data_IF_079226616873
#
_entry.id   IF_079226616873
#
_cell.length_a   1.000
_cell.length_b   1.000
_cell.length_c   1.000
_cell.angle_alpha   90.00
_cell.angle_beta   90.00
_cell.angle_gamma   90.00
#
_symmetry.space_group_name_H-M   'P 1'
#
loop_
_entity.id
_entity.type
_entity.pdbx_description
1 polymer ?
#
# COMPACT_ATOMS: atom_id res chain seq x y z
N UNK A 1 -19.74 22.46 0.71
CA UNK A 1 -19.27 23.50 0.69
C UNK A 1 -18.00 23.24 0.27
N UNK A 2 -16.83 23.90 -0.35
CA UNK A 2 -15.54 23.76 -0.85
C UNK A 2 -15.28 24.91 -0.51
N UNK A 3 -14.36 25.29 0.22
CA UNK A 3 -12.90 26.25 0.77
C UNK A 3 -12.23 26.93 -0.94
N UNK A 4 -12.47 26.22 -1.89
CA UNK A 4 -11.62 26.33 -2.40
C UNK A 4 -12.06 27.41 -3.86
N UNK A 5 -11.50 28.44 -3.92
CA UNK A 5 -12.41 29.32 -5.24
C UNK A 5 -12.18 28.62 -6.24
N UNK A 6 -13.47 29.35 -7.24
CA UNK A 6 -14.16 28.57 -8.22
C UNK A 6 -12.88 28.86 -9.59
N UNK A 7 -11.88 30.06 -9.03
CA UNK A 7 -10.80 30.24 -10.26
C UNK A 7 -10.25 29.22 -10.16
N UNK A 8 -9.97 28.53 -9.32
CA UNK A 8 -8.84 27.44 -9.31
C UNK A 8 -9.23 25.97 -9.50
N UNK A 9 -10.55 26.01 -9.06
CA UNK A 9 -11.17 24.71 -9.83
C UNK A 9 -12.84 24.77 -10.45
N UNK A 10 -13.26 24.20 -11.74
CA UNK A 10 -14.20 24.33 -12.15
C UNK A 10 -15.19 23.85 -11.45
N UNK A 11 -16.42 24.06 -11.45
CA UNK A 11 -17.56 23.57 -10.42
C UNK A 11 -17.83 22.20 -10.84
N UNK A 12 -17.91 22.23 -12.34
CA UNK A 12 -17.82 20.82 -12.88
C UNK A 12 -16.74 19.90 -12.18
N UNK A 13 -15.47 20.33 -11.87
CA UNK A 13 -14.24 19.21 -11.47
C UNK A 13 -14.20 18.99 -9.31
N UNK A 14 -14.84 19.79 -9.48
CA UNK A 14 -15.53 19.81 -7.69
C UNK A 14 -15.87 18.33 -7.03
N UNK A 15 -16.91 17.45 -7.99
CA UNK A 15 -17.28 15.86 -7.45
C UNK A 15 -15.73 15.24 -7.45
N UNK A 16 -14.96 15.28 -8.58
CA UNK A 16 -13.93 14.91 -9.55
C UNK A 16 -12.79 14.58 -7.97
N UNK A 17 -12.62 16.10 -7.54
CA UNK A 17 -11.74 16.54 -6.79
C UNK A 17 -12.14 15.52 -5.26
N UNK A 18 -13.87 15.83 -4.64
CA UNK A 18 -14.40 14.89 -3.33
C UNK A 18 -14.50 13.55 -3.34
N UNK A 19 -14.35 13.16 -4.74
CA UNK A 19 -14.16 11.49 -4.82
C UNK A 19 -12.45 11.18 -4.44
N UNK A 20 -11.38 11.96 -5.15
CA UNK A 20 -10.10 11.89 -5.23
C UNK A 20 -9.76 11.67 -3.22
N UNK A 21 -10.34 13.31 -2.59
CA UNK A 21 -10.05 13.08 -1.49
C UNK A 21 -10.84 12.09 -0.39
N UNK A 22 -11.58 11.47 -0.84
CA UNK A 22 -12.10 10.40 -0.25
C UNK A 22 -11.39 9.15 -0.61
N UNK A 23 -10.85 8.72 -1.93
CA UNK A 23 -10.19 7.44 -2.42
C UNK A 23 -8.68 7.70 -1.13
N UNK A 24 -7.88 9.36 -1.19
CA UNK A 24 -7.00 9.47 -0.20
C UNK A 24 -7.67 8.87 1.27
N UNK A 25 -8.62 9.35 1.73
CA UNK A 25 -9.09 9.29 3.03
C UNK A 25 -9.04 7.45 3.44
N UNK A 26 -9.76 6.44 2.45
CA UNK A 26 -10.00 5.49 2.40
C UNK A 26 -8.53 4.44 2.32
N UNK A 27 -7.87 4.68 1.38
CA UNK A 27 -5.94 4.89 1.62
C UNK A 27 -5.52 4.76 3.11
N UNK A 28 -5.52 6.02 3.44
CA UNK A 28 -5.11 6.24 4.70
C UNK A 28 -5.39 5.61 6.36
N UNK A 29 -6.72 4.90 5.63
CA UNK A 29 -7.66 4.14 6.92
C UNK A 29 -6.97 2.78 6.46
N UNK A 30 -6.74 2.45 5.27
CA UNK A 30 -5.88 0.71 5.49
C UNK A 30 -4.80 0.76 5.57
N UNK A 31 -4.01 2.41 5.08
CA UNK A 31 -2.65 1.79 6.33
C UNK A 31 -2.62 2.33 7.75
N UNK A 32 -3.41 2.58 8.42
CA UNK A 32 -3.55 2.85 9.45
C UNK A 32 -4.32 1.60 10.66
N UNK A 33 -4.74 0.49 9.44
CA UNK A 33 -5.60 -0.63 9.93
C UNK A 33 -4.17 -1.56 9.91
N UNK A 34 -3.78 -1.80 9.18
CA UNK A 34 -2.80 -2.89 8.23
C UNK A 34 -1.53 -2.45 8.86
N UNK A 35 -0.63 -1.28 8.86
CA UNK A 35 0.42 -0.79 9.03
C UNK A 35 0.41 0.05 10.60
N UNK A 36 -0.48 0.16 11.30
CA UNK A 36 -0.65 0.81 12.88
C UNK A 36 0.35 2.17 12.77
N UNK A 37 0.51 3.31 11.66
CA UNK A 37 0.81 3.95 11.95
C UNK A 37 0.66 4.84 13.15
N UNK A 38 -0.59 5.25 13.51
CA UNK A 38 -1.13 5.56 14.27
C UNK A 38 -0.76 5.41 15.92
N UNK A 39 0.07 4.11 16.11
CA UNK A 39 0.27 3.44 17.58
C UNK A 39 2.07 4.57 17.39
N UNK A 40 2.09 5.43 18.56
CA UNK A 40 3.18 6.66 18.74
C UNK A 40 3.09 5.79 20.09
N UNK A 41 4.27 5.23 20.65
CA UNK A 41 5.03 5.03 21.61
C UNK A 41 5.73 5.66 21.76
N UNK A 42 5.81 5.84 23.42
CA UNK A 42 6.82 7.59 23.91
C UNK A 42 7.85 6.84 24.22
N UNK A 43 8.32 7.18 23.16
CA UNK A 43 10.34 6.71 22.94
C UNK A 43 10.94 8.59 22.73
N UNK A 44 12.20 8.36 23.09
CA UNK A 44 12.83 9.51 21.72
C UNK A 44 12.59 9.52 20.65
N UNK A 45 12.45 10.94 20.11
CA UNK A 45 12.36 11.28 19.38
C UNK A 45 12.98 11.17 17.88
N UNK A 46 14.01 10.56 17.74
CA UNK A 46 14.79 10.03 16.83
C UNK A 46 14.72 8.74 16.42
N UNK A 47 14.11 7.81 17.26
CA UNK A 47 13.38 6.76 17.64
C UNK A 47 11.90 6.50 16.84
N UNK A 48 11.18 7.59 17.31
CA UNK A 48 10.04 7.40 16.78
C UNK A 48 10.04 7.60 15.04
N UNK A 49 10.61 9.17 14.77
CA UNK A 49 11.17 9.67 13.50
C UNK A 49 11.69 8.15 12.60
N UNK A 50 12.57 7.28 12.86
CA UNK A 50 13.04 6.10 12.31
C UNK A 50 12.33 5.54 12.02
N UNK A 51 11.54 5.06 12.93
CA UNK A 51 10.29 3.74 13.13
C UNK A 51 8.79 4.35 12.10
N UNK A 52 8.89 5.87 12.11
CA UNK A 52 7.55 6.24 11.21
C UNK A 52 8.35 5.88 9.57
N UNK A 53 9.36 6.22 9.41
CA UNK A 53 10.08 6.55 8.32
C UNK A 53 9.83 4.74 7.49
N UNK A 54 10.39 3.82 8.42
CA UNK A 54 10.50 2.56 8.28
C UNK A 54 8.89 2.29 7.31
N UNK A 55 8.00 2.43 8.70
CA UNK A 55 6.58 2.69 8.19
C UNK A 55 6.24 3.13 7.07
N UNK A 56 6.76 4.03 6.73
CA UNK A 56 6.25 4.82 5.02
C UNK A 56 6.73 4.30 3.79
N UNK A 57 7.87 3.82 4.19
CA UNK A 57 8.88 2.93 3.00
C UNK A 57 8.31 1.98 2.88
N UNK A 58 7.92 1.06 4.74
CA UNK A 58 7.25 -0.46 3.75
C UNK A 58 5.49 -0.03 3.33
N UNK A 59 4.89 0.65 3.14
CA UNK A 59 3.45 1.47 2.65
C UNK A 59 4.41 1.40 0.98
N UNK A 60 5.29 2.21 0.82
CA UNK A 60 5.60 2.26 -0.74
C UNK A 60 6.14 1.23 -0.88
N UNK A 61 6.55 0.49 -0.57
CA UNK A 61 6.90 -1.00 -0.73
C UNK A 61 5.61 -2.04 -1.27
N UNK A 62 4.91 -2.09 -0.63
CA UNK A 62 3.49 -2.68 -0.93
C UNK A 62 2.80 -2.09 -1.67
N UNK A 63 2.39 -0.64 -1.65
CA UNK A 63 1.50 -0.23 -2.70
C UNK A 63 1.96 -0.51 -3.80
N UNK A 64 3.84 -0.29 -4.62
CA UNK A 64 4.27 -0.29 -5.78
C UNK A 64 4.00 -1.77 -5.70
N UNK A 65 4.25 -2.54 -5.17
CA UNK A 65 3.97 -4.26 -5.39
C UNK A 65 2.61 -4.85 -6.00
N UNK A 66 1.65 -4.21 -4.66
CA UNK A 66 0.11 -4.16 -5.35
C UNK A 66 -0.04 -3.59 -7.04
N UNK A 67 0.04 -2.24 -6.85
CA UNK A 67 0.17 -2.05 -8.34
C UNK A 67 0.13 -2.56 -9.32
N UNK A 68 1.54 -2.94 -10.07
CA UNK A 68 2.25 -3.88 -10.43
C UNK A 68 1.68 -5.03 -10.32
N UNK A 69 1.16 -5.47 -9.16
CA UNK A 69 0.29 -7.23 -9.65
C UNK A 69 -0.89 -7.20 -9.60
N UNK A 70 -1.83 -5.95 -9.75
CA UNK A 70 -2.97 -5.84 -10.08
C UNK A 70 -3.09 -5.88 -12.00
N UNK A 71 -1.87 -5.46 -12.31
CA UNK A 71 -2.43 -5.32 -13.76
C UNK A 71 -2.52 -6.85 -14.56
N UNK A 72 -1.47 -7.60 -14.35
CA UNK A 72 -1.33 -8.95 -14.87
C UNK A 72 -2.40 -9.78 -14.24
N UNK A 73 -2.84 -9.59 -13.14
CA UNK A 73 -3.95 -10.24 -12.72
C UNK A 73 -5.58 -9.81 -13.29
N UNK A 74 -6.00 -8.46 -13.49
CA UNK A 74 -6.70 -8.34 -14.57
C UNK A 74 -6.99 -8.95 -16.03
N UNK A 75 -5.11 -8.60 -16.24
CA UNK A 75 -5.13 -9.43 -17.82
C UNK A 75 -5.52 -10.43 -17.90
N UNK A 76 -4.82 -11.34 -16.98
CA UNK A 76 -4.77 -12.63 -17.39
C UNK A 76 -5.91 -13.84 -16.76
N UNK A 77 -6.43 -13.06 -15.76
CA UNK A 77 -7.92 -13.68 -14.98
C UNK A 77 -9.22 -13.42 -14.35
N UNK A 78 -8.78 -11.95 -15.44
CA UNK A 78 -10.51 -10.79 -15.52
C UNK A 78 -10.71 -10.84 -14.52
N UNK A 79 -9.76 -11.05 -12.96
CA UNK A 79 -10.17 -10.72 -12.07
C UNK A 79 -9.74 -9.30 -11.03
N UNK A 80 -10.69 -8.66 -10.37
CA UNK A 80 -9.93 -7.05 -9.87
C UNK A 80 -9.24 -8.03 -8.07
N UNK A 81 -8.40 -7.41 -8.11
CA UNK A 81 -8.43 -7.57 -6.45
C UNK A 81 -8.70 -6.57 -5.91
N UNK A 82 -9.36 -6.66 -4.56
CA UNK A 82 -9.52 -5.61 -3.58
C UNK A 82 -8.47 -5.04 -3.28
N UNK A 83 -7.91 -3.78 -3.09
CA UNK A 83 -6.40 -3.31 -2.21
C UNK A 83 -6.17 -3.25 -1.04
N UNK A 84 -7.30 -3.81 -0.25
CA UNK A 84 -7.00 -4.67 0.98
C UNK A 84 -6.79 -5.52 1.28
N UNK A 85 -7.24 -6.75 0.40
CA UNK A 85 -6.91 -7.99 0.57
C UNK A 85 -5.36 -8.38 0.03
N UNK A 86 -5.43 -7.51 -1.18
CA UNK A 86 -3.91 -7.42 -1.80
C UNK A 86 -2.76 -6.55 -1.35
N UNK A 87 -2.81 -5.80 -0.03
CA UNK A 87 -2.21 -5.28 1.14
C UNK A 87 -1.95 -6.38 2.28
N UNK A 88 -2.87 -7.03 2.44
CA UNK A 88 -2.42 -8.16 3.79
C UNK A 88 -2.11 -8.90 3.08
N UNK A 89 -2.07 -9.55 1.93
CA UNK A 89 -1.33 -10.61 0.97
C UNK A 89 0.15 -10.06 0.91
N UNK A 90 0.57 -8.80 0.70
CA UNK A 90 1.83 -8.08 0.45
C UNK A 90 2.31 -8.18 1.71
N UNK A 91 1.90 -7.58 2.76
CA UNK A 91 2.34 -7.37 4.14
C UNK A 91 2.93 -8.62 4.57
N UNK A 92 2.16 -9.78 4.58
CA UNK A 92 2.63 -11.24 5.07
C UNK A 92 3.84 -11.70 4.29
N UNK A 93 3.67 -11.25 2.78
CA UNK A 93 5.15 -11.49 2.03
C UNK A 93 5.84 -10.63 2.43
N UNK A 94 6.04 -9.56 2.94
CA UNK A 94 7.30 -8.10 3.54
C UNK A 94 8.13 -9.04 4.30
N UNK A 95 7.36 -9.21 4.99
CA UNK A 95 8.11 -10.19 6.38
C UNK A 95 9.12 -11.70 5.78
N UNK A 96 8.80 -12.45 4.51
CA UNK A 96 9.64 -13.21 3.86
C UNK A 96 10.45 -12.20 2.96
N UNK A 97 10.14 -11.14 2.07
CA UNK A 97 11.04 -10.44 1.67
C UNK A 97 12.17 -10.12 2.33
N UNK A 98 11.83 -9.78 3.50
CA UNK A 98 12.94 -9.57 4.29
C UNK A 98 13.68 -10.25 4.64
N UNK A 99 13.23 -11.54 5.68
CA UNK A 99 14.09 -12.30 5.42
C UNK A 99 14.83 -13.12 4.64
N UNK A 100 14.24 -13.09 3.56
CA UNK A 100 14.99 -13.57 2.12
C UNK A 100 16.20 -12.64 1.56
N UNK A 101 16.09 -11.89 1.79
CA UNK A 101 17.14 -10.00 1.62
C UNK A 101 18.30 -10.32 2.19
N UNK A 102 17.92 -11.23 3.32
CA UNK A 102 19.31 -11.58 4.10
C UNK A 102 20.33 -12.69 4.03
N UNK A 103 19.34 -13.72 3.32
CA UNK A 103 19.92 -14.91 3.09
C UNK A 103 20.25 -15.37 2.01
N UNK A 104 19.79 -14.86 0.51
CA UNK A 104 19.77 -15.17 -0.41
C UNK A 104 18.95 -14.66 -1.87
N UNK A 105 20.02 -14.34 -3.26
CA UNK A 105 19.07 -13.98 -4.21
C UNK A 105 18.36 -14.95 -4.42
N UNK A 106 18.11 -16.25 -4.18
CA UNK A 106 17.75 -17.44 -5.14
C UNK A 106 16.53 -17.68 -4.21
N UNK A 107 16.44 -17.41 -3.06
CA UNK A 107 15.24 -17.30 -1.92
C UNK A 107 14.24 -15.87 -2.16
N UNK A 108 14.54 -15.10 -2.79
CA UNK A 108 13.83 -13.71 -3.73
C UNK A 108 13.06 -14.19 -4.47
N UNK A 109 14.26 -15.10 -5.76
CA UNK A 109 13.00 -15.45 -6.57
C UNK A 109 12.17 -16.36 -6.49
N UNK A 110 12.19 -17.84 -5.25
CA UNK A 110 11.45 -18.40 -4.47
C UNK A 110 10.00 -17.54 -4.34
N UNK A 111 10.27 -16.60 -3.37
CA UNK A 111 9.20 -16.07 -2.58
C UNK A 111 8.31 -14.88 -4.06
N UNK A 112 9.07 -14.64 -4.74
CA UNK A 112 8.18 -14.21 -6.05
C UNK A 112 7.58 -14.80 -6.57
N UNK A 113 8.29 -16.48 -7.30
CA UNK A 113 7.60 -17.17 -7.53
C UNK A 113 6.46 -17.88 -6.77
N UNK A 114 6.48 -17.69 -6.03
CA UNK A 114 5.20 -18.23 -4.49
C UNK A 114 3.91 -16.86 -5.08
N UNK A 115 4.56 -15.95 -4.87
CA UNK A 115 3.59 -14.47 -4.97
C UNK A 115 3.02 -14.89 -6.23
N UNK A 116 3.09 -15.14 -7.31
CA UNK A 116 2.26 -15.18 -8.84
C UNK A 116 2.08 -16.45 -8.95
N UNK A 117 2.31 -17.48 -7.57
CA UNK A 117 1.44 -18.94 -7.98
C UNK A 117 0.39 -18.68 -6.62
N UNK A 118 -0.01 -18.55 -6.13
CA UNK A 118 -0.75 -18.44 -4.94
C UNK A 118 -1.92 -18.88 -5.86
N UNK A 119 -2.45 -19.47 -5.68
CA UNK A 119 -4.07 -20.22 -6.10
C UNK A 119 -5.31 -19.46 -5.34
N UNK A 120 -5.27 -18.66 -4.65
CA UNK A 120 -6.35 -18.07 -4.00
C UNK A 120 -6.47 -16.39 -4.13
N UNK A 121 -7.28 -16.52 -6.03
CA UNK A 121 -7.73 -15.30 -6.51
C UNK A 121 -9.33 -16.37 -6.85
#
# INVERSE_FOLDING_TARGET
>A
MTKIPTEWVPKEKIYDLYSLCWQIELLFKVWKSSFQIHRCISIKQERLECHLYGQLISILLCSSTMFKMREPLLRKKQKELSEYKAMYMIKDYFLLFHHALHKNNQELSKILLRLRGHRKF
#
